data_IF_180962500399
#
_entry.id   IF_180962500399
#
_cell.length_a   1.000
_cell.length_b   1.000
_cell.length_c   1.000
_cell.angle_alpha   90.00
_cell.angle_beta   90.00
_cell.angle_gamma   90.00
#
_symmetry.space_group_name_H-M   'P 1'
#
loop_
_entity.id
_entity.type
_entity.pdbx_description
1 polymer ?
#
# COMPACT_ATOMS: atom_id res chain seq x y z
N UNK A 1 1.21 17.12 -7.89
CA UNK A 1 2.47 16.27 -8.98
C UNK A 1 3.11 17.32 -7.93
N UNK A 2 4.24 16.05 -7.50
CA UNK A 2 5.22 16.21 -6.50
C UNK A 2 6.61 17.14 -6.67
N UNK A 3 6.83 16.98 -8.64
CA UNK A 3 8.03 17.99 -8.61
C UNK A 3 7.62 19.60 -9.47
N UNK A 4 6.15 19.56 -8.98
CA UNK A 4 4.90 21.01 -9.82
C UNK A 4 5.22 20.94 -11.56
N UNK A 5 4.90 21.89 -12.05
CA UNK A 5 4.91 22.31 -13.48
C UNK A 5 6.00 22.57 -13.83
N UNK A 6 6.03 22.27 -15.38
CA UNK A 6 7.03 22.49 -16.37
C UNK A 6 8.75 22.40 -16.02
N UNK A 7 9.13 21.42 -15.12
CA UNK A 7 10.00 20.62 -14.34
C UNK A 7 11.10 20.50 -16.01
N UNK A 8 12.25 21.20 -16.00
CA UNK A 8 13.03 21.12 -17.37
C UNK A 8 13.87 19.63 -17.46
N UNK A 9 14.10 19.33 -16.27
CA UNK A 9 14.78 18.19 -16.03
C UNK A 9 13.80 16.56 -16.53
N UNK A 10 13.07 16.86 -15.89
CA UNK A 10 11.88 15.62 -16.04
C UNK A 10 11.31 15.81 -17.38
N UNK A 11 11.07 16.69 -18.05
CA UNK A 11 10.56 16.97 -19.39
C UNK A 11 11.59 16.30 -20.45
N UNK A 12 13.26 16.96 -20.28
CA UNK A 12 14.14 16.81 -21.30
C UNK A 12 14.54 14.77 -21.10
N UNK A 13 14.20 14.15 -19.79
CA UNK A 13 14.69 12.84 -19.37
C UNK A 13 13.39 12.10 -20.63
N UNK A 14 12.41 12.56 -20.16
CA UNK A 14 11.07 12.10 -20.64
C UNK A 14 11.17 12.21 -22.36
N UNK A 15 11.46 13.53 -22.55
CA UNK A 15 11.83 13.61 -24.54
C UNK A 15 12.62 12.41 -25.14
N UNK A 16 13.99 12.43 -23.96
CA UNK A 16 14.93 11.47 -24.72
C UNK A 16 14.49 9.91 -24.81
N UNK A 17 13.90 9.47 -23.37
CA UNK A 17 13.08 8.82 -23.82
C UNK A 17 11.92 7.74 -24.63
N UNK A 18 10.92 8.77 -25.08
CA UNK A 18 10.20 9.17 -26.13
C UNK A 18 10.75 8.51 -27.60
N UNK A 19 12.13 9.32 -27.89
CA UNK A 19 12.52 8.73 -28.93
C UNK A 19 13.84 7.81 -28.88
N UNK A 20 13.59 7.05 -27.60
CA UNK A 20 14.66 5.42 -27.75
C UNK A 20 13.20 4.58 -28.03
N UNK A 21 12.44 4.34 -26.66
CA UNK A 21 11.57 3.26 -26.57
C UNK A 21 9.80 3.51 -25.48
N UNK A 22 9.06 3.77 -26.13
CA UNK A 22 7.97 4.28 -25.23
C UNK A 22 7.29 2.81 -24.64
N UNK A 23 7.49 1.80 -25.35
CA UNK A 23 6.34 0.61 -24.93
C UNK A 23 7.41 -0.62 -25.39
N UNK A 24 7.68 -1.60 -24.28
CA UNK A 24 7.58 -3.16 -24.32
C UNK A 24 7.01 -3.82 -23.45
N UNK A 25 6.86 -5.02 -24.18
CA UNK A 25 5.85 -6.11 -23.53
C UNK A 25 6.77 -6.72 -22.06
N UNK A 26 6.06 -7.76 -21.56
CA UNK A 26 6.46 -8.02 -20.02
C UNK A 26 7.29 -9.16 -20.33
N UNK A 27 6.82 -10.01 -21.85
CA UNK A 27 8.18 -10.71 -22.40
C UNK A 27 9.73 -10.30 -22.49
N UNK A 28 9.87 -8.64 -22.32
CA UNK A 28 11.31 -8.14 -22.44
C UNK A 28 11.63 -7.97 -21.12
N UNK A 29 13.30 -7.94 -21.28
CA UNK A 29 13.64 -6.82 -20.28
C UNK A 29 13.95 -5.18 -20.58
N UNK A 30 13.12 -4.36 -19.75
CA UNK A 30 13.31 -3.09 -20.19
C UNK A 30 14.38 -2.45 -19.05
N UNK A 31 15.15 -1.94 -19.58
CA UNK A 31 16.71 -1.11 -18.82
C UNK A 31 15.63 -0.31 -17.39
N UNK A 32 15.19 1.13 -17.94
CA UNK A 32 14.36 2.19 -17.27
C UNK A 32 13.57 1.37 -16.12
N UNK A 33 12.89 -0.06 -16.37
CA UNK A 33 11.86 -0.74 -15.36
C UNK A 33 13.08 -1.18 -14.56
N UNK A 34 13.90 -1.59 -15.26
CA UNK A 34 14.68 -2.48 -14.08
C UNK A 34 15.63 -1.42 -13.50
N UNK A 35 16.04 -0.21 -13.66
CA UNK A 35 16.79 0.60 -13.13
C UNK A 35 16.00 1.22 -11.74
N UNK A 36 15.07 2.03 -12.11
CA UNK A 36 13.76 1.75 -11.37
C UNK A 36 13.10 0.66 -10.26
N UNK A 37 13.32 0.03 -10.63
CA UNK A 37 13.27 -1.18 -9.32
C UNK A 37 14.24 -1.22 -8.31
N UNK A 38 15.76 -1.38 -9.03
CA UNK A 38 16.77 -1.31 -8.22
C UNK A 38 16.97 0.29 -7.51
N UNK A 39 16.72 1.77 -7.87
CA UNK A 39 16.75 2.60 -6.99
C UNK A 39 15.61 2.54 -5.66
N UNK A 40 14.06 1.59 -6.19
CA UNK A 40 13.53 2.02 -5.24
C UNK A 40 13.69 0.77 -4.36
N UNK A 41 14.48 -0.48 -4.43
CA UNK A 41 14.67 -1.39 -3.55
C UNK A 41 15.86 -0.60 -2.65
N UNK A 42 16.67 0.21 -2.79
CA UNK A 42 17.92 0.91 -2.16
C UNK A 42 17.00 2.02 -1.25
N UNK A 43 16.09 2.57 -1.51
CA UNK A 43 15.63 3.42 -0.65
C UNK A 43 14.59 2.81 0.02
N UNK A 44 13.95 1.80 -0.24
CA UNK A 44 13.17 1.04 1.03
C UNK A 44 13.91 -0.09 1.22
N UNK A 45 14.42 -0.74 1.36
CA UNK A 45 14.95 -2.06 1.63
C UNK A 45 13.84 -3.10 1.11
N UNK A 46 12.98 -2.93 0.55
CA UNK A 46 12.06 -3.92 -0.19
C UNK A 46 12.55 -4.85 -0.96
N UNK A 47 12.62 -6.35 -0.87
CA UNK A 47 13.12 -6.98 -2.12
C UNK A 47 12.84 -7.41 -3.60
N UNK A 48 11.44 -7.07 -3.47
CA UNK A 48 10.95 -6.96 -5.29
C UNK A 48 10.19 -5.45 -4.92
N UNK A 49 9.68 -5.08 -6.55
CA UNK A 49 8.80 -3.93 -6.87
C UNK A 49 8.07 -5.14 -8.15
N UNK A 50 7.01 -4.19 -8.11
CA UNK A 50 5.91 -4.54 -9.05
C UNK A 50 5.08 -3.77 -9.63
N UNK A 51 5.38 -3.00 -10.51
CA UNK A 51 4.98 -1.84 -11.06
C UNK A 51 3.29 -2.75 -11.68
N UNK A 52 2.42 -1.01 -11.29
CA UNK A 52 0.94 -0.60 -11.90
C UNK A 52 0.79 0.26 -12.78
N UNK A 53 -0.27 0.31 -13.12
CA UNK A 53 -0.69 1.60 -13.61
C UNK A 53 -1.38 2.56 -12.85
N UNK A 54 -1.90 2.41 -11.70
CA UNK A 54 -2.65 2.55 -10.66
C UNK A 54 -2.36 2.59 -9.40
N UNK A 55 -2.95 3.49 -7.94
CA UNK A 55 -2.64 3.40 -6.77
C UNK A 55 -3.80 2.13 -6.50
N UNK A 56 -5.04 2.20 -7.27
CA UNK A 56 -6.00 0.89 -7.18
C UNK A 56 -5.36 -0.65 -7.54
N UNK A 57 -4.76 -0.45 -8.49
CA UNK A 57 -4.28 -1.71 -9.10
C UNK A 57 -3.21 -2.23 -8.18
N UNK A 58 -2.09 -1.10 -7.42
CA UNK A 58 -1.03 -1.51 -6.48
C UNK A 58 -1.97 -2.14 -5.49
N UNK A 59 -2.94 -1.76 -4.65
CA UNK A 59 -3.87 -2.05 -4.02
C UNK A 59 -4.04 -3.60 -4.12
N UNK A 60 -4.75 -3.84 -5.48
CA UNK A 60 -5.68 -4.69 -5.98
C UNK A 60 -3.93 -6.22 -5.92
N UNK A 61 -2.71 -5.28 -6.67
CA UNK A 61 -1.85 -6.53 -6.26
C UNK A 61 -1.48 -6.29 -5.19
N UNK A 62 -1.43 -5.84 -3.91
CA UNK A 62 -1.30 -6.22 -2.26
C UNK A 62 -2.08 -7.12 -1.82
N UNK A 63 -3.54 -6.98 -2.02
CA UNK A 63 -4.55 -7.67 -1.68
C UNK A 63 -4.14 -9.29 -2.43
N UNK A 64 -3.79 -9.57 -3.01
CA UNK A 64 -3.35 -10.77 -4.15
C UNK A 64 -2.68 -11.50 -3.63
N UNK A 65 -1.26 -10.66 -3.41
CA UNK A 65 0.03 -10.73 -2.91
C UNK A 65 -0.21 -11.31 -1.07
N UNK A 66 -1.18 -10.84 -0.38
CA UNK A 66 -1.16 -10.95 0.79
C UNK A 66 -1.80 -12.42 1.37
N UNK A 67 -2.88 -12.60 -0.16
CA UNK A 67 -3.83 -14.15 0.07
C UNK A 67 -2.82 -15.04 -0.58
N UNK A 68 -1.86 -14.94 -1.58
CA UNK A 68 -1.30 -15.99 -2.12
C UNK A 68 -0.39 -16.25 -1.17
N UNK A 69 0.76 -15.35 -0.59
CA UNK A 69 0.96 -15.89 0.52
C UNK A 69 0.61 -16.89 1.84
N UNK A 70 -0.63 -16.42 2.14
CA UNK A 70 -1.41 -16.96 3.40
C UNK A 70 -1.75 -18.57 2.84
N UNK A 71 -2.27 -18.45 1.41
CA UNK A 71 -2.27 -19.59 0.39
C UNK A 71 -1.30 -20.93 0.08
N UNK A 72 0.14 -20.05 0.02
CA UNK A 72 1.49 -20.63 0.31
C UNK A 72 2.39 -21.44 1.65
N UNK A 73 1.60 -20.77 2.44
CA UNK A 73 2.16 -21.28 3.93
C UNK A 73 0.94 -21.68 4.67
N UNK A 74 -0.04 -22.05 3.47
CA UNK A 74 -1.12 -23.36 4.07
C UNK A 74 -1.67 -22.75 4.87
N UNK A 75 -2.16 -21.56 5.47
CA UNK A 75 -2.67 -20.47 7.00
C UNK A 75 -4.10 -20.94 6.89
N UNK A 76 -4.54 -21.23 5.39
CA UNK A 76 -6.23 -20.46 5.30
C UNK A 76 -6.73 -19.42 5.74
N UNK A 77 -5.61 -18.04 6.02
CA UNK A 77 -5.84 -16.54 6.04
C UNK A 77 -6.45 -16.22 5.16
N UNK A 78 -7.53 -15.40 5.14
CA UNK A 78 -7.69 -14.13 3.77
C UNK A 78 -8.41 -13.35 3.78
N UNK A 79 -8.47 -12.87 5.43
CA UNK A 79 -9.27 -11.59 6.04
C UNK A 79 -8.19 -10.98 6.29
N UNK A 80 -8.98 -9.04 5.88
CA UNK A 80 -7.30 -8.06 5.90
C UNK A 80 -8.90 -7.35 7.14
N UNK A 81 -7.75 -6.37 8.06
CA UNK A 81 -8.25 -5.75 8.53
C UNK A 81 -7.50 -4.44 8.15
N UNK A 82 -8.78 -3.56 7.38
CA UNK A 82 -8.43 -2.07 6.89
C UNK A 82 -8.87 -1.03 7.94
N UNK A 83 -8.83 0.18 7.85
CA UNK A 83 -8.99 1.56 8.98
C UNK A 83 -10.19 2.42 8.56
N UNK A 84 -11.07 2.77 9.20
CA UNK A 84 -12.16 3.50 9.66
C UNK A 84 -11.74 5.01 8.54
N UNK A 85 -12.32 5.16 7.79
CA UNK A 85 -12.12 6.97 7.01
C UNK A 85 -10.65 6.20 6.45
N UNK A 86 -10.38 5.11 6.41
CA UNK A 86 -9.23 4.98 4.82
C UNK A 86 -9.53 5.12 3.46
N UNK A 87 -8.81 5.57 2.30
CA UNK A 87 -9.19 5.15 0.87
C UNK A 87 -8.21 4.11 0.54
N UNK A 88 -8.36 3.56 -0.36
CA UNK A 88 -7.33 2.30 -0.54
C UNK A 88 -7.71 2.65 -2.32
N UNK A 89 -8.62 2.99 -3.06
CA UNK A 89 -9.03 3.23 -4.31
C UNK A 89 -10.76 2.57 -4.57
N UNK A 90 -10.74 2.66 -5.90
CA UNK A 90 -12.11 2.44 -6.40
C UNK A 90 -12.47 0.81 -7.55
N UNK A 91 -11.36 0.16 -7.11
CA UNK A 91 -11.53 -1.25 -7.98
C UNK A 91 -12.16 -1.47 -6.60
N UNK A 92 -13.05 -3.00 -7.36
CA UNK A 92 -14.02 -3.45 -6.37
C UNK A 92 -13.04 -4.71 -5.36
N UNK A 93 -11.95 -4.78 -5.58
CA UNK A 93 -11.02 -5.41 -4.25
C UNK A 93 -10.33 -3.91 -2.97
N UNK A 94 -9.72 -2.99 -4.52
CA UNK A 94 -9.56 -1.76 -2.93
C UNK A 94 -10.81 -1.14 -2.40
N UNK A 95 -11.89 -0.86 -3.38
CA UNK A 95 -13.14 -0.06 -2.56
C UNK A 95 -13.37 -1.13 -1.35
N UNK A 96 -13.41 -2.59 -1.10
CA UNK A 96 -13.50 -3.19 -0.23
C UNK A 96 -12.85 -3.14 0.87
N UNK A 97 -11.63 -2.59 0.83
CA UNK A 97 -10.88 -2.00 1.66
C UNK A 97 -10.82 -0.44 2.28
N UNK A 98 -11.83 0.19 1.64
CA UNK A 98 -11.69 1.86 1.92
C UNK A 98 -12.76 1.53 2.72
N UNK A 99 -12.35 2.26 4.29
CA UNK A 99 -12.91 2.44 5.09
C UNK A 99 -14.33 3.63 5.22
N UNK A 100 -14.54 4.78 4.46
CA UNK A 100 -15.91 5.59 4.14
C UNK A 100 -17.07 4.42 3.41
N UNK A 101 -17.89 4.38 4.53
CA UNK A 101 -18.75 3.79 3.98
C UNK A 101 -19.82 4.17 2.54
N UNK A 102 -20.00 5.50 2.55
CA UNK A 102 -20.29 5.65 1.46
C UNK A 102 -19.47 5.74 0.05
N UNK A 103 -18.37 5.40 0.28
CA UNK A 103 -17.82 5.29 -1.09
C UNK A 103 -18.01 3.40 -1.52
N UNK A 104 -18.47 2.47 -0.09
CA UNK A 104 -18.19 1.44 -0.81
C UNK A 104 -20.33 0.80 -0.75
N UNK A 105 -20.90 0.93 0.30
CA UNK A 105 -22.25 0.93 0.33
C UNK A 105 -23.00 0.92 -1.46
N UNK A 106 -22.81 1.71 -2.11
CA UNK A 106 -23.79 1.55 -3.81
C UNK A 106 -23.03 0.31 -4.25
N UNK A 107 -21.57 -0.23 -4.02
CA UNK A 107 -21.01 -1.18 -4.92
C UNK A 107 -21.11 -2.34 -4.02
N UNK A 108 -21.59 -2.77 -3.24
CA UNK A 108 -22.11 -3.89 -2.58
C UNK A 108 -22.90 -5.25 -2.97
N UNK A 109 -22.47 -6.18 -3.21
CA UNK A 109 -21.88 -7.34 -2.02
C UNK A 109 -20.29 -6.87 -2.61
N UNK A 110 -19.50 -6.53 -1.65
CA UNK A 110 -18.01 -6.45 -2.36
C UNK A 110 -16.75 -7.09 -1.68
N UNK A 111 -15.57 -7.39 -2.22
CA UNK A 111 -14.92 -8.61 -1.37
C UNK A 111 -15.15 -8.84 0.01
N UNK A 112 -15.67 -9.80 0.30
CA UNK A 112 -15.71 -10.18 1.93
C UNK A 112 -14.43 -10.63 2.27
N UNK A 113 -14.75 -10.73 3.75
CA UNK A 113 -13.76 -10.55 4.61
C UNK A 113 -12.52 -9.49 5.09
N UNK A 114 -13.35 -8.18 5.01
CA UNK A 114 -12.58 -7.07 5.44
C UNK A 114 -13.53 -6.56 6.99
N UNK A 115 -12.84 -5.81 7.83
CA UNK A 115 -13.02 -5.72 9.05
C UNK A 115 -12.17 -4.44 9.38
N UNK A 116 -13.30 -3.07 10.12
CA UNK A 116 -12.53 -1.98 10.18
C UNK A 116 -12.41 -1.65 11.36
N UNK A 117 -11.35 -1.29 11.74
CA UNK A 117 -10.53 -0.73 13.04
C UNK A 117 -10.48 0.37 12.96
N UNK A 118 -10.71 1.23 14.45
CA UNK A 118 -10.62 2.69 14.62
C UNK A 118 -8.78 2.69 14.94
N UNK A 119 -8.60 4.05 13.43
CA UNK A 119 -7.30 4.82 13.60
C UNK A 119 -6.84 5.64 14.13
N UNK A 120 -5.62 4.87 14.68
CA UNK A 120 -5.10 5.41 15.93
C UNK A 120 -5.53 4.65 17.38
N UNK A 121 -5.97 3.46 17.42
CA UNK A 121 -6.54 3.03 18.40
C UNK A 121 -6.22 1.16 18.65
N UNK A 122 -5.04 0.84 18.92
CA UNK A 122 -3.98 -0.02 19.01
C UNK A 122 -5.55 -1.18 19.54
N UNK A 123 -6.28 -1.22 20.34
CA UNK A 123 -7.26 -1.92 21.33
C UNK A 123 -8.18 -2.43 19.97
N UNK A 124 -9.00 -1.32 19.12
CA UNK A 124 -9.87 -1.90 18.45
C UNK A 124 -9.03 -2.93 17.23
N UNK A 125 -7.77 -2.65 16.48
CA UNK A 125 -7.14 -3.51 16.14
C UNK A 125 -6.87 -4.72 16.43
N UNK A 126 -6.20 -5.13 18.25
CA UNK A 126 -6.24 -6.58 18.09
C UNK A 126 -8.09 -7.14 18.57
N UNK A 127 -9.07 -6.44 19.13
CA UNK A 127 -10.61 -7.25 18.86
C UNK A 127 -10.61 -7.84 17.74
N UNK A 128 -10.30 -7.11 16.45
CA UNK A 128 -10.27 -7.83 15.38
C UNK A 128 -9.62 -9.22 14.95
N UNK A 129 -8.23 -9.42 14.86
CA UNK A 129 -7.43 -9.82 14.93
C UNK A 129 -8.28 -11.48 15.18
N UNK A 130 -8.48 -12.15 14.06
CA UNK A 130 -8.69 -13.76 14.06
C UNK A 130 -7.30 -14.93 13.73
N UNK A 131 -8.14 -16.01 13.47
CA UNK A 131 -6.81 -16.83 13.09
C UNK A 131 -7.33 -17.01 11.40
N UNK A 132 -8.41 -16.58 10.81
CA UNK A 132 -8.49 -16.11 9.32
C UNK A 132 -7.84 -14.81 8.78
N UNK A 133 -7.10 -14.03 9.27
CA UNK A 133 -6.34 -12.57 9.44
C UNK A 133 -5.24 -13.16 8.69
N UNK A 134 -5.12 -12.30 7.46
CA UNK A 134 -3.50 -12.62 6.72
C UNK A 134 -3.14 -10.97 6.80
N UNK A 135 -3.83 -9.81 6.71
CA UNK A 135 -2.81 -8.42 6.57
C UNK A 135 -3.96 -7.73 6.86
N UNK A 136 -2.83 -6.58 8.22
CA UNK A 136 -3.35 -5.12 8.08
C UNK A 136 -3.03 -4.50 6.93
N UNK A 137 -4.24 -3.68 6.77
CA UNK A 137 -3.73 -2.76 5.68
C UNK A 137 -4.02 -1.00 6.43
N UNK A 138 -2.88 -0.37 6.06
CA UNK A 138 -3.29 1.00 6.62
C UNK A 138 -2.63 2.31 5.72
N UNK A 139 -3.41 3.57 5.99
CA UNK A 139 -2.10 4.79 5.31
C UNK A 139 -1.13 4.90 6.40
N UNK A 140 -0.23 6.07 6.49
CA UNK A 140 0.86 6.17 7.21
C UNK A 140 -0.08 7.30 7.89
N UNK A 141 -0.55 8.50 6.51
CA UNK A 141 -1.67 9.73 7.00
C UNK A 141 -2.59 9.45 6.10
N UNK A 142 -3.53 9.33 6.53
CA UNK A 142 -4.91 9.09 5.80
C UNK A 142 -5.36 10.47 5.30
N UNK A 143 -5.21 10.65 3.91
CA UNK A 143 -5.09 11.79 2.70
C UNK A 143 -6.85 12.07 2.94
N UNK A 144 -7.62 11.29 2.22
CA UNK A 144 -8.91 11.44 2.26
C UNK A 144 -10.02 11.46 3.68
N UNK A 145 -9.51 10.77 4.70
CA UNK A 145 -9.59 10.59 5.97
C UNK A 145 -9.42 12.27 6.54
N UNK A 146 -8.84 13.17 5.91
CA UNK A 146 -9.11 14.34 6.69
C UNK A 146 -7.46 14.65 7.09
N UNK A 147 -6.24 14.38 6.48
CA UNK A 147 -5.36 14.36 6.81
C UNK A 147 -4.67 13.82 8.18
N UNK A 148 -5.12 13.03 8.61
CA UNK A 148 -5.20 12.37 9.89
C UNK A 148 -3.63 11.04 10.41
N UNK A 149 -2.61 12.08 10.42
CA UNK A 149 -1.55 11.40 10.70
C UNK A 149 -1.48 9.95 11.81
N UNK A 150 -0.61 8.48 11.84
CA UNK A 150 -0.42 7.48 12.40
C UNK A 150 0.29 8.45 13.39
N UNK A 151 0.10 8.13 14.86
CA UNK A 151 0.98 8.25 16.03
C UNK A 151 2.31 7.16 15.44
N UNK A 152 3.57 7.04 16.00
CA UNK A 152 4.01 6.40 15.97
C UNK A 152 4.29 5.43 16.93
N UNK A 153 3.08 5.24 18.13
CA UNK A 153 3.62 4.19 18.45
C UNK A 153 2.62 3.15 18.18
N UNK A 154 1.26 3.83 17.41
CA UNK A 154 -0.13 2.76 16.72
C UNK A 154 0.81 2.36 15.47
N UNK A 155 2.13 2.84 14.96
CA UNK A 155 2.72 1.91 13.43
C UNK A 155 3.58 1.00 14.22
N UNK A 156 4.03 1.50 15.37
CA UNK A 156 4.44 0.32 15.88
C UNK A 156 4.08 -0.83 16.87
N UNK A 157 2.52 -0.63 17.15
CA UNK A 157 2.15 -1.17 18.09
C UNK A 157 1.03 -2.47 16.80
N UNK A 158 0.96 -1.90 15.19
CA UNK A 158 0.58 -2.47 14.45
C UNK A 158 1.73 -3.50 14.24
N UNK A 159 3.14 -3.27 13.84
CA UNK A 159 3.92 -4.17 13.43
C UNK A 159 4.44 -5.16 14.50
N UNK A 160 4.07 -4.66 15.39
CA UNK A 160 4.08 -5.89 16.96
C UNK A 160 3.29 -7.07 16.21
N UNK A 161 1.69 -6.44 16.60
CA UNK A 161 0.90 -7.48 16.34
C UNK A 161 1.02 -8.23 15.05
N UNK A 162 1.24 -7.55 13.80
CA UNK A 162 1.76 -8.33 12.67
C UNK A 162 2.66 -9.89 12.95
N UNK A 163 4.05 -9.21 13.56
CA UNK A 163 5.00 -9.93 14.17
C UNK A 163 4.04 -11.20 14.90
N UNK A 164 3.50 -10.83 15.84
CA UNK A 164 3.28 -11.85 16.77
C UNK A 164 2.33 -12.74 16.52
N UNK A 165 1.39 -12.67 15.28
CA UNK A 165 0.42 -13.39 15.04
C UNK A 165 0.66 -13.89 13.62
N UNK A 166 1.79 -13.36 13.09
CA UNK A 166 2.49 -14.19 11.90
C UNK A 166 1.48 -13.54 10.69
N UNK A 167 0.72 -12.14 10.47
CA UNK A 167 0.45 -11.59 9.38
C UNK A 167 0.96 -10.35 8.79
N UNK A 168 0.27 -10.30 7.78
CA UNK A 168 1.45 -9.25 6.80
C UNK A 168 0.94 -7.71 7.37
N UNK A 169 2.13 -7.00 7.36
CA UNK A 169 1.53 -5.81 7.41
C UNK A 169 1.47 -4.60 5.75
N UNK A 170 0.75 -3.78 5.77
CA UNK A 170 0.66 -3.55 4.35
C UNK A 170 0.74 -1.80 4.33
N UNK A 171 1.21 -1.00 4.04
CA UNK A 171 1.26 0.25 4.08
C UNK A 171 1.19 0.85 2.78
N UNK A 172 -0.04 1.85 2.45
CA UNK A 172 -0.75 2.46 1.58
C UNK A 172 -0.19 3.58 1.79
N UNK A 173 1.00 3.87 0.75
CA UNK A 173 1.62 5.24 0.69
C UNK A 173 1.65 6.15 -0.27
N UNK A 174 0.35 5.38 -1.32
CA UNK A 174 0.03 6.09 -3.07
C UNK A 174 0.12 7.83 -2.64
N UNK A 175 -0.75 8.45 -1.52
CA UNK A 175 -0.88 9.64 -1.03
C UNK A 175 0.34 10.02 0.07
N UNK A 176 1.09 9.41 0.78
CA UNK A 176 2.02 9.88 1.09
C UNK A 176 3.44 9.91 1.30
N UNK A 177 3.93 9.41 -0.18
CA UNK A 177 5.18 8.87 -0.34
C UNK A 177 6.08 9.85 -1.13
N UNK A 178 7.62 9.64 -1.65
CA UNK A 178 8.18 10.34 -2.61
C UNK A 178 8.35 11.70 -2.33
N UNK A 179 8.33 11.74 -0.70
CA UNK A 179 9.26 13.73 -0.68
C UNK A 179 7.93 14.02 0.34
N UNK A 180 6.47 14.08 -0.01
CA UNK A 180 5.52 14.38 0.42
C UNK A 180 5.60 14.67 1.81
N UNK A 181 6.12 13.93 2.66
CA UNK A 181 5.70 13.80 4.10
C UNK A 181 7.05 14.28 4.79
N UNK A 182 8.34 14.39 4.04
CA UNK A 182 9.60 14.97 4.07
C UNK A 182 10.80 13.89 4.28
N UNK A 183 10.08 12.59 3.97
CA UNK A 183 11.15 11.55 4.12
C UNK A 183 10.35 10.75 2.19
N UNK A 184 11.70 9.61 2.08
CA UNK A 184 10.88 9.14 0.70
C UNK A 184 8.86 8.25 1.18
N UNK A 185 9.37 7.78 2.02
CA UNK A 185 7.50 7.13 2.44
C UNK A 185 8.13 7.49 3.82
N UNK A 186 6.49 7.76 4.21
CA UNK A 186 5.93 8.26 5.49
C UNK A 186 6.78 6.97 6.60
N UNK A 187 6.60 5.96 6.24
CA UNK A 187 6.70 5.10 7.16
C UNK A 187 7.95 4.70 7.93
N UNK A 188 8.73 5.17 7.07
CA UNK A 188 10.29 5.39 7.48
C UNK A 188 10.91 6.12 8.38
N UNK A 189 9.57 6.94 8.82
CA UNK A 189 10.13 8.29 9.60
C UNK A 189 8.96 7.87 11.54
N UNK A 190 8.91 5.87 10.99
CA UNK A 190 7.85 5.78 11.99
C UNK A 190 7.97 4.38 12.91
N UNK A 191 10.07 4.23 12.38
CA UNK A 191 10.50 3.30 13.07
C UNK A 191 10.15 1.46 12.51
N UNK A 192 9.77 1.54 11.71
CA UNK A 192 9.05 0.07 11.27
C UNK A 192 9.48 0.27 9.69
N UNK A 193 9.28 -0.81 9.24
CA UNK A 193 9.14 -1.63 8.50
C UNK A 193 8.35 -2.87 7.91
N UNK A 194 7.18 -2.36 6.58
CA UNK A 194 6.02 -2.88 6.16
C UNK A 194 6.56 -4.16 5.84
N UNK A 195 5.99 -5.21 5.21
CA UNK A 195 5.97 -6.73 4.26
C UNK A 195 5.46 -5.92 3.23
N UNK A 196 4.34 -4.74 2.94
CA UNK A 196 4.18 -4.64 1.73
C UNK A 196 4.01 -3.08 1.40
N UNK A 197 4.19 -2.49 0.63
CA UNK A 197 3.93 -0.86 0.34
C UNK A 197 3.93 -0.53 -0.76
#
# INVERSE_FOLDING_TARGET
SSLGYNNKEFNDALKAQIDKIMHTSNLYYNTTCGKAGEDLKKITGMYKVFFTNSGGEAIEGAIKTARKYAYTKKTGRYEFIAMENSFHGRSMGAVALTGHKEYREPFEPVMPGVHFAIYNDLDSVKALVNDKTCAIILETIQGEGGINAATKEFMQGIRKICDENGILMICDEVQCSMGRSGAWFAWQQMGITPDIM
#
